data_IF_999081414091
#
_entry.id   IF_999081414091
#
_cell.length_a   1.000
_cell.length_b   1.000
_cell.length_c   1.000
_cell.angle_alpha   90.00
_cell.angle_beta   90.00
_cell.angle_gamma   90.00
#
_symmetry.space_group_name_H-M   'P 1'
#
loop_
_entity.id
_entity.type
_entity.pdbx_description
1 polymer ?
#
# COMPACT_ATOMS: atom_id res chain seq x y z
N UNK A 1 15.44 -28.55 25.13
CA UNK A 1 15.18 -28.01 23.89
C UNK A 1 15.30 -28.75 22.67
N UNK A 2 13.71 -28.73 22.37
CA UNK A 2 13.78 -29.56 20.99
C UNK A 2 13.90 -28.37 20.02
N UNK A 3 14.90 -28.61 18.98
CA UNK A 3 15.22 -28.00 17.93
C UNK A 3 14.07 -28.33 16.79
N UNK A 4 12.82 -27.53 17.40
CA UNK A 4 11.82 -26.96 15.90
C UNK A 4 12.23 -26.49 15.03
N UNK A 5 12.50 -27.33 13.27
CA UNK A 5 13.08 -26.62 12.70
C UNK A 5 11.86 -24.90 12.04
N UNK A 6 12.63 -23.81 11.87
CA UNK A 6 12.45 -22.72 11.85
C UNK A 6 11.17 -22.90 10.66
N UNK A 7 10.05 -22.21 10.72
CA UNK A 7 8.80 -21.35 10.12
C UNK A 7 9.49 -21.17 8.61
N UNK A 8 9.11 -21.78 7.22
CA UNK A 8 9.75 -21.02 6.33
C UNK A 8 8.32 -20.34 5.48
N UNK A 9 8.87 -19.32 5.72
CA UNK A 9 7.63 -18.51 4.85
C UNK A 9 8.09 -17.76 3.39
N UNK A 10 7.11 -17.44 2.16
CA UNK A 10 7.43 -16.78 1.23
C UNK A 10 6.64 -15.78 1.18
N UNK A 11 7.32 -14.63 1.22
CA UNK A 11 6.31 -13.30 0.93
C UNK A 11 6.30 -12.80 -0.30
N UNK A 12 5.04 -12.32 -0.58
CA UNK A 12 4.88 -12.25 -2.62
C UNK A 12 4.32 -11.25 -2.74
N UNK A 13 4.57 -9.53 -2.47
CA UNK A 13 3.99 -8.75 -2.94
C UNK A 13 3.69 -8.20 -4.37
N UNK A 14 2.80 -7.75 -4.67
CA UNK A 14 1.99 -7.59 -6.27
C UNK A 14 2.98 -6.24 -6.93
N UNK A 15 3.07 -6.79 -8.12
CA UNK A 15 4.36 -5.97 -9.05
C UNK A 15 3.20 -4.38 -9.82
N UNK A 16 2.11 -4.03 -8.72
CA UNK A 16 1.32 -2.69 -9.21
C UNK A 16 1.88 -1.45 -8.34
N UNK A 17 3.46 -1.19 -9.10
CA UNK A 17 4.18 0.00 -7.84
C UNK A 17 4.60 -0.65 -6.68
N UNK A 18 5.29 0.28 -5.95
CA UNK A 18 6.23 0.51 -4.81
C UNK A 18 5.42 -0.38 -3.50
N UNK A 19 4.30 0.58 -3.94
CA UNK A 19 3.57 0.52 -2.36
C UNK A 19 3.07 -0.40 -2.03
N UNK A 20 2.78 -1.99 -2.23
CA UNK A 20 2.89 -3.27 -2.16
C UNK A 20 4.12 -3.72 -1.57
N UNK A 21 5.75 -3.31 -2.27
CA UNK A 21 6.81 -3.78 -1.59
C UNK A 21 6.66 -3.23 -0.18
N UNK A 22 6.24 -1.60 -0.13
CA UNK A 22 6.70 -1.36 1.13
C UNK A 22 5.73 -1.78 2.04
N UNK A 23 4.50 -1.96 2.27
CA UNK A 23 3.65 -2.64 2.90
C UNK A 23 4.11 -4.05 3.66
N UNK A 24 4.29 -4.82 2.40
CA UNK A 24 5.62 -5.97 2.82
C UNK A 24 6.02 -6.21 3.73
N UNK A 25 6.76 -4.61 4.26
CA UNK A 25 8.09 -4.54 4.85
C UNK A 25 7.85 -5.56 6.35
N UNK A 26 7.16 -4.64 6.99
CA UNK A 26 6.10 -4.77 8.51
C UNK A 26 5.84 -6.46 9.12
N UNK A 27 5.00 -6.98 7.80
CA UNK A 27 5.11 -8.22 7.37
C UNK A 27 6.13 -8.98 8.12
N UNK A 28 7.36 -8.82 7.03
CA UNK A 28 8.40 -9.65 6.70
C UNK A 28 9.44 -9.48 8.04
N UNK A 29 9.29 -8.50 8.50
CA UNK A 29 9.62 -7.96 9.72
C UNK A 29 9.32 -8.86 11.23
N UNK A 30 8.12 -9.09 10.90
CA UNK A 30 7.39 -9.46 12.34
C UNK A 30 7.20 -11.19 12.34
N UNK A 31 7.68 -12.01 10.87
CA UNK A 31 7.53 -13.37 11.02
C UNK A 31 9.25 -13.14 11.34
N UNK A 32 10.23 -12.78 10.86
CA UNK A 32 11.46 -12.59 11.51
C UNK A 32 11.83 -12.60 12.91
N UNK A 33 11.17 -11.38 13.56
CA UNK A 33 10.92 -11.00 14.97
C UNK A 33 10.55 -12.28 15.46
N UNK A 34 9.77 -13.23 15.32
CA UNK A 34 9.17 -14.64 16.00
C UNK A 34 9.67 -15.33 15.11
N UNK A 35 10.55 -15.52 14.65
CA UNK A 35 12.02 -16.54 14.16
C UNK A 35 11.98 -17.63 13.06
N UNK A 36 10.39 -17.24 12.29
CA UNK A 36 10.97 -17.07 11.10
C UNK A 36 11.74 -17.09 9.96
N UNK A 37 12.09 -18.12 9.31
CA UNK A 37 13.15 -18.23 8.30
C UNK A 37 12.00 -17.43 7.39
N UNK A 38 12.63 -16.38 6.42
CA UNK A 38 11.94 -15.07 5.35
C UNK A 38 12.40 -15.01 3.87
N UNK A 39 12.03 -15.48 3.14
CA UNK A 39 11.99 -15.17 1.53
C UNK A 39 11.13 -14.73 0.97
N UNK A 40 11.73 -13.92 -0.16
CA UNK A 40 10.80 -12.86 -0.89
C UNK A 40 10.48 -13.20 -2.28
N UNK A 41 9.32 -13.70 -3.19
CA UNK A 41 8.78 -13.57 -3.83
C UNK A 41 8.67 -12.37 -4.79
N UNK A 42 9.78 -11.87 -5.72
CA UNK A 42 9.98 -10.26 -6.46
C UNK A 42 9.95 -10.79 -7.70
N UNK A 43 9.18 -9.57 -8.46
CA UNK A 43 9.02 -9.32 -9.85
C UNK A 43 10.78 -8.06 -9.93
N UNK A 44 11.46 -7.99 -11.18
CA UNK A 44 11.95 -7.03 -11.54
C UNK A 44 11.98 -5.46 -10.93
N UNK A 45 10.56 -5.07 -10.88
CA UNK A 45 10.32 -3.77 -10.34
C UNK A 45 10.73 -3.34 -9.26
N UNK A 46 9.99 -4.56 -7.98
CA UNK A 46 10.31 -4.28 -6.55
C UNK A 46 11.30 -4.73 -6.19
N UNK A 47 12.39 -5.49 -6.78
CA UNK A 47 13.54 -6.34 -5.87
C UNK A 47 14.72 -5.60 -5.89
N UNK A 48 14.66 -4.37 -6.46
CA UNK A 48 16.03 -3.60 -5.72
C UNK A 48 15.59 -3.09 -4.72
N UNK A 49 14.40 -2.54 -4.14
CA UNK A 49 13.66 -1.72 -3.11
C UNK A 49 14.16 -2.91 -2.02
N UNK A 50 13.52 -3.76 -2.10
CA UNK A 50 13.35 -4.92 -1.27
C UNK A 50 14.77 -5.70 -0.80
N UNK A 51 15.40 -5.68 -1.64
CA UNK A 51 17.28 -6.13 -1.33
C UNK A 51 18.05 -4.73 -0.46
N UNK A 52 17.68 -3.51 -0.83
CA UNK A 52 18.01 -2.79 -0.08
C UNK A 52 17.47 -2.26 1.29
N UNK A 53 16.37 -3.20 1.88
CA UNK A 53 15.65 -3.13 3.20
C UNK A 53 16.05 -4.43 4.04
N UNK A 54 16.52 -5.36 2.77
CA UNK A 54 16.28 -6.64 3.59
C UNK A 54 17.85 -7.31 2.65
N UNK A 55 19.06 -7.36 2.66
CA UNK A 55 20.07 -7.58 1.99
C UNK A 55 20.15 -9.04 2.08
N UNK A 56 19.78 -9.79 3.29
CA UNK A 56 20.14 -11.04 3.62
C UNK A 56 19.30 -12.16 2.94
N UNK A 57 17.83 -11.25 2.97
CA UNK A 57 16.68 -12.50 2.63
C UNK A 57 17.10 -12.78 1.31
N UNK A 58 16.97 -13.86 0.57
CA UNK A 58 16.86 -14.66 -0.30
C UNK A 58 15.36 -14.17 -1.38
N UNK A 59 16.07 -13.83 -2.53
CA UNK A 59 14.35 -13.26 -3.44
C UNK A 59 14.84 -14.46 -4.38
N UNK A 60 13.44 -14.85 -4.84
CA UNK A 60 13.16 -15.66 -6.28
C UNK A 60 12.32 -15.07 -6.86
N UNK A 61 12.59 -14.78 -8.63
CA UNK A 61 11.90 -13.83 -9.67
C UNK A 61 10.31 -14.91 -9.61
N UNK A 62 9.92 -14.29 -9.10
CA UNK A 62 7.83 -14.60 -9.59
C UNK A 62 7.30 -13.95 -10.98
N UNK A 63 6.66 -14.79 -11.59
CA UNK A 63 5.90 -14.20 -12.42
C UNK A 63 4.90 -12.67 -12.40
N UNK A 64 5.47 -11.72 -13.41
CA UNK A 64 4.90 -10.55 -13.22
C UNK A 64 3.56 -10.57 -14.06
N UNK A 65 2.73 -9.47 -13.45
CA UNK A 65 1.29 -9.31 -14.22
C UNK A 65 1.81 -8.73 -15.67
N UNK A 66 2.22 -7.68 -15.19
CA UNK A 66 3.10 -6.48 -16.92
C UNK A 66 1.72 -5.88 -17.20
N UNK A 67 1.15 -5.43 -15.95
CA UNK A 67 -0.09 -4.20 -16.21
C UNK A 67 0.85 -3.11 -17.02
N UNK A 68 0.05 -2.83 -18.04
CA UNK A 68 0.23 -1.71 -18.81
C UNK A 68 -0.88 -0.73 -18.76
N UNK A 69 -0.49 0.49 -17.99
CA UNK A 69 -1.65 1.15 -17.61
C UNK A 69 -2.37 2.49 -18.56
N UNK A 70 -3.38 1.93 -18.98
CA UNK A 70 -3.97 2.87 -20.19
C UNK A 70 -3.36 4.19 -20.17
N UNK A 71 -2.76 5.11 -21.09
CA UNK A 71 -2.44 6.84 -21.20
C UNK A 71 -3.64 7.81 -20.71
N UNK A 72 -4.74 7.33 -20.46
CA UNK A 72 -6.21 8.18 -21.11
C UNK A 72 -7.47 7.13 -19.91
N UNK A 73 -7.52 7.98 -18.70
CA UNK A 73 -8.53 7.22 -18.12
C UNK A 73 -8.17 6.04 -17.41
N UNK A 74 -7.95 5.56 -16.17
CA UNK A 74 -8.11 4.18 -15.66
C UNK A 74 -9.45 4.03 -15.62
N UNK A 75 -9.49 2.83 -16.01
CA UNK A 75 -10.70 2.14 -15.53
C UNK A 75 -10.71 0.51 -15.34
N UNK A 76 -10.22 0.30 -13.70
CA UNK A 76 -9.95 -0.96 -13.18
C UNK A 76 -11.26 -1.96 -13.79
N UNK A 77 -11.93 -2.06 -13.74
CA UNK A 77 -13.52 -2.83 -14.40
C UNK A 77 -13.42 -3.09 -15.15
N UNK A 78 -13.23 -2.17 -16.23
CA UNK A 78 -13.12 -2.18 -17.82
C UNK A 78 -12.02 -2.75 -18.29
N UNK A 79 -10.47 -2.98 -17.42
CA UNK A 79 -9.04 -2.78 -17.69
C UNK A 79 -9.64 -4.87 -17.56
N UNK A 80 -10.52 -4.95 -16.61
CA UNK A 80 -10.01 -6.17 -15.74
C UNK A 80 -11.06 -7.44 -16.89
N UNK A 81 -12.31 -6.87 -17.37
CA UNK A 81 -13.55 -7.50 -18.06
C UNK A 81 -11.99 -7.48 -20.06
N UNK A 82 -11.31 -6.68 -20.17
CA UNK A 82 -10.60 -6.33 -21.46
C UNK A 82 -10.00 -7.25 -21.23
N UNK A 83 -8.94 -7.60 -20.49
CA UNK A 83 -7.81 -8.21 -20.03
C UNK A 83 -8.36 -9.68 -18.99
N UNK A 84 -9.33 -10.56 -18.94
CA UNK A 84 -9.77 -11.41 -18.05
C UNK A 84 -8.80 -12.65 -18.89
N UNK A 85 -8.75 -12.94 -19.97
CA UNK A 85 -8.33 -14.52 -20.06
C UNK A 85 -6.47 -13.77 -20.23
N UNK A 86 -6.12 -12.91 -20.48
CA UNK A 86 -4.49 -12.51 -19.95
C UNK A 86 -4.18 -12.96 -18.34
N UNK A 87 -5.60 -12.17 -17.46
CA UNK A 87 -5.23 -12.05 -15.80
C UNK A 87 -5.19 -13.94 -15.56
N UNK A 88 -6.46 -14.41 -16.17
CA UNK A 88 -6.60 -15.49 -15.98
C UNK A 88 -4.68 -16.72 -16.35
N UNK A 89 -4.51 -16.48 -17.45
CA UNK A 89 -3.26 -16.49 -17.78
C UNK A 89 -2.23 -16.55 -16.64
N UNK A 90 -1.76 -15.46 -16.21
CA UNK A 90 -0.77 -15.07 -15.06
C UNK A 90 -1.36 -15.23 -13.92
N UNK A 91 -2.64 -15.64 -13.21
CA UNK A 91 -2.91 -16.32 -12.46
C UNK A 91 -2.70 -18.09 -12.24
N UNK A 92 -2.83 -18.89 -13.57
CA UNK A 92 -2.46 -19.89 -13.81
C UNK A 92 -0.52 -19.90 -13.25
N UNK A 93 -0.17 -18.78 -14.13
CA UNK A 93 1.66 -19.06 -14.24
C UNK A 93 1.90 -19.13 -12.60
N UNK A 94 1.48 -17.99 -11.75
CA UNK A 94 1.67 -17.67 -10.21
C UNK A 94 1.38 -19.22 -10.01
N UNK A 95 0.32 -19.58 -10.01
CA UNK A 95 -0.36 -20.82 -9.69
C UNK A 95 0.85 -21.83 -9.19
N UNK A 96 0.97 -22.24 -10.88
CA UNK A 96 2.42 -22.90 -10.70
C UNK A 96 3.89 -23.22 -10.66
N UNK A 97 4.09 -21.50 -10.36
CA UNK A 97 5.00 -21.10 -9.78
C UNK A 97 5.13 -21.65 -8.14
N UNK A 98 3.95 -21.10 -7.85
CA UNK A 98 3.75 -21.27 -6.38
C UNK A 98 4.01 -22.59 -5.86
N UNK A 99 3.48 -23.65 -6.71
CA UNK A 99 3.21 -24.83 -6.04
C UNK A 99 5.03 -25.56 -6.54
N UNK A 100 5.41 -25.09 -7.71
CA UNK A 100 6.76 -25.63 -8.25
C UNK A 100 7.96 -24.87 -6.79
N UNK A 101 7.87 -23.88 -6.24
CA UNK A 101 8.72 -23.29 -4.78
C UNK A 101 7.96 -23.87 -3.55
N UNK A 102 7.05 -24.44 -3.47
CA UNK A 102 6.66 -24.87 -2.22
C UNK A 102 7.46 -26.84 -2.17
N UNK A 103 6.89 -27.00 -3.64
CA UNK A 103 7.59 -28.40 -3.12
C UNK A 103 9.67 -28.60 -3.11
N UNK A 104 9.80 -27.97 -4.27
CA UNK A 104 11.29 -27.47 -4.17
C UNK A 104 11.91 -27.25 -2.81
N UNK A 105 11.24 -26.31 -2.13
CA UNK A 105 11.88 -25.36 -1.32
C UNK A 105 11.16 -25.47 0.88
N UNK A 106 10.38 -26.30 0.20
CA UNK A 106 9.33 -26.99 1.64
C UNK A 106 8.86 -25.56 2.04
N UNK A 107 8.15 -24.41 1.90
CA UNK A 107 7.79 -23.44 2.20
C UNK A 107 6.21 -23.71 3.20
N UNK A 108 6.54 -23.47 4.54
CA UNK A 108 5.12 -23.67 4.80
C UNK A 108 4.16 -22.81 5.14
N UNK A 109 4.19 -21.79 4.89
CA UNK A 109 3.66 -20.48 4.48
C UNK A 109 3.60 -19.63 3.41
N UNK A 110 2.95 -19.38 2.38
CA UNK A 110 2.81 -18.41 1.57
C UNK A 110 1.65 -17.19 2.15
N UNK A 111 2.75 -16.11 1.57
CA UNK A 111 1.69 -14.48 2.26
C UNK A 111 1.93 -14.14 0.55
N UNK A 112 0.82 -13.89 -0.02
CA UNK A 112 0.45 -12.84 -1.16
C UNK A 112 -0.15 -11.66 -1.03
N UNK A 113 0.52 -10.92 -1.34
CA UNK A 113 -0.27 -9.53 -1.33
C UNK A 113 -0.65 -9.11 -2.38
N UNK A 114 -2.53 -9.55 -2.81
CA UNK A 114 -2.97 -9.02 -3.90
C UNK A 114 -2.17 -9.88 -5.32
N UNK A 115 -1.89 -10.99 -4.89
CA UNK A 115 -1.30 -12.31 -6.02
C UNK A 115 -2.67 -13.40 -6.38
N UNK A 116 -3.52 -13.08 -6.97
CA UNK A 116 -4.77 -13.87 -7.28
C UNK A 116 -4.46 -15.24 -7.31
N UNK A 117 -3.31 -15.73 -7.94
CA UNK A 117 -2.65 -17.03 -8.40
C UNK A 117 -1.81 -17.73 -7.09
N UNK A 118 -1.01 -16.91 -6.61
CA UNK A 118 -0.36 -17.13 -5.44
C UNK A 118 -0.17 -17.89 -4.54
N UNK A 119 -0.79 -19.46 -4.31
CA UNK A 119 -1.47 -20.41 -3.07
C UNK A 119 -0.64 -21.41 -3.46
N UNK A 120 -0.93 -22.18 -2.34
CA UNK A 120 -0.43 -23.99 -2.75
C UNK A 120 -1.34 -24.48 -1.49
N UNK A 121 -1.65 -25.65 -2.16
CA UNK A 121 -2.34 -26.92 -1.28
C UNK A 121 -1.53 -27.43 -0.35
N UNK A 122 0.24 -27.75 -0.54
CA UNK A 122 0.89 -28.02 0.10
C UNK A 122 1.72 -26.82 1.45
N UNK A 123 1.10 -25.74 1.66
CA UNK A 123 1.40 -24.61 2.01
C UNK A 123 0.30 -23.85 2.94
N UNK A 124 0.67 -23.38 4.08
CA UNK A 124 -0.54 -22.47 4.38
C UNK A 124 -0.52 -21.27 3.88
N UNK A 125 -1.92 -20.90 2.98
CA UNK A 125 -1.61 -19.90 1.74
C UNK A 125 -2.46 -18.36 2.24
N UNK A 126 -2.04 -17.70 3.07
CA UNK A 126 -2.32 -15.98 3.06
C UNK A 126 -2.83 -15.30 2.10
N UNK A 127 -4.04 -14.73 2.03
CA UNK A 127 -4.49 -13.54 0.93
C UNK A 127 -4.19 -12.49 1.29
N UNK A 128 -3.59 -11.17 1.54
CA UNK A 128 -3.34 -9.76 1.91
C UNK A 128 -3.84 -8.86 0.98
N UNK A 129 -4.99 -8.46 1.42
CA UNK A 129 -5.91 -7.48 0.19
C UNK A 129 -6.69 -6.82 1.64
N UNK A 130 -6.78 -4.86 1.12
CA UNK A 130 -7.50 -4.14 1.49
C UNK A 130 -9.06 -4.22 0.77
N UNK A 131 -8.76 -4.13 -0.42
CA UNK A 131 -10.20 -4.48 -1.30
C UNK A 131 -10.65 -5.47 -1.41
N UNK A 132 -11.33 -5.60 -0.16
CA UNK A 132 -12.35 -6.85 -0.15
C UNK A 132 -13.83 -6.41 -1.19
N UNK A 133 -13.94 -5.31 -1.09
CA UNK A 133 -14.86 -4.72 -2.62
C UNK A 133 -13.94 -4.16 -3.52
N UNK A 134 -14.41 -4.64 -4.58
CA UNK A 134 -13.67 -4.10 -6.05
C UNK A 134 -14.51 -2.47 -6.16
N UNK A 135 -13.91 -1.84 -6.62
CA UNK A 135 -13.93 -0.04 -6.52
C UNK A 135 -14.81 -0.58 -8.00
N UNK A 136 -15.90 0.03 -8.10
CA UNK A 136 -16.18 0.31 -9.71
C UNK A 136 -16.57 1.63 -10.07
N UNK A 137 -16.81 2.20 -11.15
CA UNK A 137 -16.94 3.73 -11.62
C UNK A 137 -18.83 3.34 -11.17
N UNK A 138 -19.66 4.45 -10.78
CA UNK A 138 -20.94 4.48 -10.62
C UNK A 138 -21.92 4.00 -12.27
N UNK A 139 -21.01 4.54 -13.07
CA UNK A 139 -21.66 3.65 -14.49
C UNK A 139 -21.43 2.17 -14.61
N UNK A 140 -20.65 1.45 -13.91
CA UNK A 140 -20.92 0.22 -13.86
C UNK A 140 -21.05 -0.11 -12.55
N UNK A 141 -22.04 0.48 -11.46
CA UNK A 141 -21.68 -0.45 -10.10
C UNK A 141 -22.82 -1.30 -10.09
N UNK A 142 -23.86 -1.68 -11.71
CA UNK A 142 -24.29 -2.50 -12.13
C UNK A 142 -23.47 -3.84 -11.65
N UNK A 143 -22.41 -4.29 -12.11
CA UNK A 143 -21.37 -5.16 -12.53
C UNK A 143 -20.59 -5.72 -11.37
N UNK A 144 -21.12 -4.44 -9.91
CA UNK A 144 -19.76 -4.59 -8.51
C UNK A 144 -20.58 -6.34 -7.83
N UNK A 145 -22.02 -7.02 -8.09
CA UNK A 145 -21.91 -7.96 -7.54
C UNK A 145 -21.06 -9.48 -8.52
N UNK A 146 -21.09 -9.19 -9.59
CA UNK A 146 -19.77 -10.04 -10.24
C UNK A 146 -18.52 -10.48 -10.31
N UNK A 147 -18.05 -8.92 -9.71
CA UNK A 147 -17.12 -8.84 -9.50
C UNK A 147 -16.74 -8.90 -8.30
N UNK A 148 -17.94 -8.96 -6.80
CA UNK A 148 -17.24 -9.35 -5.63
C UNK A 148 -17.53 -11.09 -5.73
N UNK A 149 -18.48 -11.82 -6.67
CA UNK A 149 -18.53 -13.01 -6.81
C UNK A 149 -17.21 -13.35 -6.95
N UNK A 150 -16.41 -13.29 -8.15
CA UNK A 150 -15.24 -13.06 -8.52
C UNK A 150 -14.15 -13.05 -7.59
N UNK A 151 -14.01 -11.93 -7.04
CA UNK A 151 -13.09 -12.03 -5.86
C UNK A 151 -13.28 -13.15 -4.51
N UNK A 152 -14.54 -13.13 -4.32
CA UNK A 152 -14.91 -14.42 -3.47
C UNK A 152 -14.11 -15.72 -3.57
N UNK A 153 -14.46 -15.94 -5.27
CA UNK A 153 -13.81 -17.29 -5.73
C UNK A 153 -12.34 -17.12 -5.70
N UNK A 154 -11.78 -16.30 -5.74
CA UNK A 154 -10.31 -16.21 -5.54
C UNK A 154 -9.85 -16.37 -4.07
N UNK A 155 -10.06 -15.63 -3.33
CA UNK A 155 -10.15 -15.51 -1.59
C UNK A 155 -10.24 -16.78 -1.33
N UNK A 156 -11.45 -17.85 -1.78
CA UNK A 156 -11.84 -19.22 -1.93
C UNK A 156 -10.75 -20.21 -2.08
N UNK A 157 -9.47 -19.63 -2.25
CA UNK A 157 -8.21 -20.91 -2.51
C UNK A 157 -7.34 -20.57 -1.89
N UNK A 158 -7.78 -19.71 -0.65
CA UNK A 158 -6.57 -19.25 0.55
C UNK A 158 -7.68 -19.84 1.39
N UNK A 159 -6.53 -20.32 2.89
CA UNK A 159 -6.62 -20.47 3.85
C UNK A 159 -7.32 -19.44 4.19
N UNK A 160 -6.64 -18.25 5.15
CA UNK A 160 -7.16 -17.55 5.04
C UNK A 160 -7.17 -15.75 4.22
N UNK A 161 -7.53 -14.63 5.34
CA UNK A 161 -7.67 -13.40 4.31
C UNK A 161 -7.09 -12.12 5.29
N UNK A 162 -5.61 -11.66 5.10
CA UNK A 162 -5.28 -10.62 6.09
C UNK A 162 -5.68 -9.32 5.45
N UNK A 163 -6.48 -8.82 6.18
CA UNK A 163 -6.58 -7.29 6.01
C UNK A 163 -6.12 -6.20 6.86
N UNK A 164 -4.95 -5.43 6.05
CA UNK A 164 -4.35 -4.14 6.63
C UNK A 164 -4.98 -3.57 6.77
N UNK A 165 -5.95 -3.61 8.33
CA UNK A 165 -6.87 -2.25 8.28
C UNK A 165 -7.17 -2.64 9.88
N UNK A 166 -8.23 -2.03 10.17
CA UNK A 166 -8.52 -2.19 11.79
C UNK A 166 -9.88 -3.17 11.30
N UNK A 167 -10.50 -3.51 12.60
CA UNK A 167 -11.68 -4.11 12.20
C UNK A 167 -12.76 -3.67 12.39
N UNK A 168 -13.03 -2.06 13.37
CA UNK A 168 -13.98 -1.24 13.86
C UNK A 168 -13.98 -0.50 12.42
N UNK A 169 -15.06 0.04 11.89
CA UNK A 169 -15.02 1.00 10.88
C UNK A 169 -14.89 2.19 11.37
N UNK A 170 -14.53 3.71 10.95
CA UNK A 170 -14.27 3.67 9.77
C UNK A 170 -12.84 2.90 8.94
N UNK A 171 -12.04 2.33 9.71
CA UNK A 171 -10.59 2.36 9.52
C UNK A 171 -10.05 2.87 8.56
N UNK A 172 -8.69 2.63 7.90
CA UNK A 172 -8.21 3.39 6.76
C UNK A 172 -8.88 2.83 5.16
N UNK A 173 -9.57 1.98 5.23
CA UNK A 173 -10.07 2.02 3.71
C UNK A 173 -11.34 1.60 3.63
N UNK A 174 -12.09 2.11 4.69
CA UNK A 174 -13.36 2.51 4.53
C UNK A 174 -14.12 1.38 4.12
N UNK A 175 -15.13 1.60 3.22
CA UNK A 175 -15.84 0.75 2.70
C UNK A 175 -15.06 -0.32 1.74
N UNK A 176 -14.06 0.11 1.37
CA UNK A 176 -13.54 -1.20 0.45
C UNK A 176 -12.65 -2.18 1.30
N UNK A 177 -12.74 -2.44 2.62
CA UNK A 177 -11.82 -3.34 3.54
C UNK A 177 -13.38 -3.74 4.13
N UNK A 178 -14.28 -3.21 4.81
CA UNK A 178 -15.24 -3.56 5.61
C UNK A 178 -16.63 -4.24 5.15
N UNK A 179 -16.39 -5.28 4.25
CA UNK A 179 -17.30 -6.46 4.14
C UNK A 179 -18.23 -7.17 4.94
N UNK A 180 -19.43 -7.23 4.84
CA UNK A 180 -20.15 -8.03 5.63
C UNK A 180 -19.70 -10.23 5.86
N UNK A 181 -19.82 -10.36 4.06
CA UNK A 181 -19.02 -11.62 4.20
C UNK A 181 -18.10 -12.25 3.50
N UNK A 182 -16.73 -13.13 3.94
CA UNK A 182 -16.12 -13.49 3.40
C UNK A 182 -16.26 -15.05 3.38
N UNK A 183 -15.70 -15.39 2.33
CA UNK A 183 -15.99 -16.97 2.10
C UNK A 183 -14.57 -17.89 2.93
N UNK A 184 -13.84 -17.03 3.70
CA UNK A 184 -12.72 -18.05 4.20
C UNK A 184 -12.18 -17.18 5.65
N UNK A 185 -11.85 -17.78 6.48
CA UNK A 185 -11.76 -16.45 7.81
C UNK A 185 -10.74 -15.19 7.51
N UNK A 186 -11.02 -14.22 8.54
CA UNK A 186 -10.55 -13.03 8.29
C UNK A 186 -9.37 -12.38 9.61
N UNK A 187 -8.70 -12.21 9.08
CA UNK A 187 -7.56 -11.30 10.20
C UNK A 187 -7.43 -10.21 9.96
N UNK A 188 -7.88 -9.42 10.60
CA UNK A 188 -7.79 -7.52 10.53
C UNK A 188 -5.75 -7.50 10.93
N UNK A 189 -4.83 -7.04 10.40
CA UNK A 189 -3.73 -6.79 10.79
C UNK A 189 -3.09 -5.06 10.60
N UNK A 190 -4.12 -4.47 11.51
CA UNK A 190 -3.60 -3.07 11.41
C UNK A 190 -3.03 -2.61 10.39
N UNK A 191 -2.40 -1.48 10.27
CA UNK A 191 -1.65 -0.22 9.09
C UNK A 191 -0.12 -0.75 9.18
N UNK A 192 -0.38 -1.30 7.98
CA UNK A 192 1.06 -1.98 7.38
C UNK A 192 1.69 -0.92 6.68
N UNK A 193 2.55 0.41 7.52
CA UNK A 193 3.83 1.13 7.04
C UNK A 193 5.35 0.52 7.24
N UNK A 194 5.82 1.13 6.20
CA UNK A 194 7.37 1.18 6.54
C UNK A 194 7.98 1.76 7.57
N UNK A 195 7.01 2.49 8.12
CA UNK A 195 7.68 3.55 9.05
C UNK A 195 7.65 3.31 10.80
N UNK A 196 6.56 1.99 10.71
CA UNK A 196 6.22 1.34 11.57
C UNK A 196 7.28 0.96 12.79
N UNK A 197 6.98 0.71 13.87
CA UNK A 197 8.48 0.41 15.07
C UNK A 197 10.00 1.17 14.60
N UNK A 198 10.04 1.64 13.70
CA UNK A 198 11.30 2.50 13.84
C UNK A 198 11.66 3.75 14.67
N UNK A 199 12.50 3.48 15.52
CA UNK A 199 13.03 4.63 16.37
C UNK A 199 13.61 5.82 15.36
N UNK A 200 12.58 6.51 14.71
CA UNK A 200 12.73 7.82 13.58
C UNK A 200 13.43 8.95 14.41
N UNK A 201 14.57 8.76 14.41
CA UNK A 201 15.24 9.93 15.55
C UNK A 201 15.90 11.12 15.15
N UNK A 202 15.90 11.14 13.59
CA UNK A 202 15.96 12.23 12.66
C UNK A 202 15.11 13.33 12.62
N UNK A 203 15.53 14.47 13.81
CA UNK A 203 14.50 15.86 13.38
C UNK A 203 15.00 16.87 12.46
N UNK A 204 13.54 17.51 11.48
CA UNK A 204 14.16 18.17 11.15
C UNK A 204 14.06 19.71 11.98
N UNK A 205 15.13 20.37 11.58
CA UNK A 205 14.64 21.58 12.01
C UNK A 205 13.70 22.65 11.34
N UNK A 206 13.49 22.24 9.71
CA UNK A 206 12.99 23.06 8.81
C UNK A 206 11.35 22.76 9.48
N UNK A 207 10.24 23.44 9.25
CA UNK A 207 9.08 23.75 9.35
C UNK A 207 8.52 23.67 7.74
N UNK A 208 7.98 22.95 7.33
CA UNK A 208 6.95 23.04 5.97
C UNK A 208 5.84 23.38 6.10
N UNK A 209 5.18 24.43 5.20
CA UNK A 209 3.75 24.83 5.41
C UNK A 209 2.65 23.55 4.59
N UNK A 210 3.59 22.91 3.45
CA UNK A 210 3.48 22.01 2.65
C UNK A 210 4.48 20.84 2.37
N UNK A 211 4.32 19.86 2.53
CA UNK A 211 4.78 18.82 1.98
C UNK A 211 4.09 18.30 0.99
N UNK A 212 4.54 18.42 -0.49
CA UNK A 212 4.03 17.58 -1.31
C UNK A 212 4.52 16.10 -2.06
N UNK A 213 3.65 15.26 -1.56
CA UNK A 213 4.63 13.55 -2.21
C UNK A 213 3.84 13.25 -3.68
N UNK A 214 4.96 13.30 -4.32
CA UNK A 214 4.48 12.71 -5.73
C UNK A 214 4.56 11.44 -6.02
N UNK A 215 3.80 10.98 -6.28
CA UNK A 215 4.08 9.59 -6.33
C UNK A 215 2.74 9.00 -8.04
N UNK A 216 2.70 7.69 -8.67
CA UNK A 216 1.70 7.24 -9.59
C UNK A 216 2.76 7.43 -10.72
N UNK A 217 2.48 6.52 -11.63
CA UNK A 217 2.85 6.07 -12.80
C UNK A 217 2.50 7.48 -13.78
N UNK A 218 4.05 7.27 -14.88
CA UNK A 218 3.62 8.37 -15.56
C UNK A 218 2.80 8.24 -17.35
N UNK A 219 2.12 9.05 -17.57
CA UNK A 219 2.73 10.77 -17.01
C UNK A 219 1.87 11.56 -16.16
N UNK A 220 1.01 10.93 -15.65
CA UNK A 220 -0.20 10.79 -14.21
C UNK A 220 0.88 11.59 -13.65
N UNK A 221 2.07 11.33 -12.67
CA UNK A 221 3.00 11.43 -12.07
C UNK A 221 3.18 12.70 -12.51
N UNK A 222 3.82 12.76 -13.61
CA UNK A 222 5.12 14.02 -14.27
C UNK A 222 3.90 15.14 -14.24
N UNK A 223 1.99 14.97 -14.82
CA UNK A 223 1.23 16.25 -14.61
C UNK A 223 0.97 16.60 -13.31
N UNK A 224 1.21 15.12 -12.08
CA UNK A 224 0.66 15.91 -10.79
C UNK A 224 2.23 16.82 -9.84
N UNK A 225 3.34 16.29 -10.56
CA UNK A 225 4.52 17.24 -9.81
C UNK A 225 3.88 19.04 -10.55
N UNK A 226 3.95 18.69 -11.63
CA UNK A 226 3.87 20.33 -12.28
C UNK A 226 2.77 21.45 -11.71
N UNK A 227 1.66 20.22 -11.54
CA UNK A 227 0.59 21.29 -10.96
C UNK A 227 0.89 22.15 -9.33
N UNK A 228 1.41 20.95 -8.43
CA UNK A 228 1.64 20.99 -7.65
C UNK A 228 3.02 21.94 -7.15
N UNK A 229 3.60 21.89 -8.02
CA UNK A 229 4.77 23.41 -8.19
C UNK A 229 4.30 24.68 -8.27
N UNK A 230 3.38 24.22 -9.19
CA UNK A 230 2.97 25.79 -10.05
C UNK A 230 1.57 26.27 -8.67
N UNK A 231 1.10 25.52 -7.94
CA UNK A 231 0.02 25.73 -6.83
C UNK A 231 0.80 26.50 -5.61
N UNK A 232 1.91 25.50 -5.22
CA UNK A 232 2.72 25.45 -3.89
C UNK A 232 3.57 26.85 -4.18
N UNK A 233 4.47 27.27 -5.32
CA UNK A 233 5.07 28.54 -5.35
C UNK A 233 3.90 30.14 -4.67
N UNK A 234 3.10 30.21 -5.41
CA UNK A 234 2.32 31.09 -4.94
C UNK A 234 1.66 30.95 -3.67
N UNK A 235 1.70 30.03 -2.44
CA UNK A 235 1.62 30.04 -1.01
C UNK A 235 2.58 30.77 -0.42
N UNK A 236 2.35 31.52 0.94
CA UNK A 236 3.36 31.98 1.37
C UNK A 236 4.00 31.38 2.19
N UNK A 237 4.86 31.06 2.87
CA UNK A 237 5.88 30.15 4.10
C UNK A 237 6.92 29.42 2.67
N UNK A 238 7.37 28.34 3.26
CA UNK A 238 8.52 27.22 2.98
C UNK A 238 7.66 26.09 2.43
N UNK A 239 7.50 25.15 1.71
CA UNK A 239 7.48 24.18 1.17
C UNK A 239 8.59 23.02 0.09
N UNK A 240 8.24 21.78 0.63
CA UNK A 240 8.97 21.34 -0.17
C UNK A 240 8.32 20.10 -0.79
N UNK A 241 9.03 19.55 -1.98
CA UNK A 241 8.47 18.48 -2.80
C UNK A 241 8.73 17.38 -3.11
N UNK A 242 8.50 16.20 -2.99
CA UNK A 242 9.06 14.86 -2.69
C UNK A 242 8.87 14.18 -4.06
N UNK A 243 9.75 13.96 -5.39
CA UNK A 243 9.55 13.94 -6.44
C UNK A 243 9.14 12.16 -6.79
N UNK A 244 9.69 11.40 -6.05
CA UNK A 244 9.01 10.12 -5.99
C UNK A 244 9.97 9.74 -6.82
N UNK A 245 10.89 9.92 -7.15
CA UNK A 245 12.35 9.34 -8.44
C UNK A 245 13.75 8.77 -7.93
N UNK A 246 13.42 7.54 -6.81
CA UNK A 246 14.38 7.07 -6.51
C UNK A 246 15.75 6.03 -7.51
N UNK A 247 15.41 6.53 -8.59
CA UNK A 247 16.41 5.99 -9.51
C UNK A 247 17.89 7.26 -10.08
N UNK A 248 16.72 8.75 -9.28
CA UNK A 248 17.77 9.75 -9.41
C UNK A 248 18.97 10.29 -8.49
N UNK A 249 19.09 8.95 -7.73
CA UNK A 249 19.72 9.42 -6.22
C UNK A 249 18.80 10.28 -5.16
N UNK A 250 19.34 10.32 -4.19
CA UNK A 250 19.59 11.69 -3.10
C UNK A 250 20.06 13.11 -3.87
N UNK A 251 19.22 13.73 -4.53
CA UNK A 251 19.60 15.10 -4.97
C UNK A 251 17.90 16.38 -4.44
N UNK A 252 18.53 17.28 -3.60
CA UNK A 252 17.98 18.86 -3.52
C UNK A 252 18.20 19.88 -4.72
N UNK A 253 17.37 20.89 -4.59
CA UNK A 253 17.51 21.99 -4.60
C UNK A 253 16.57 22.84 -4.61
N UNK A 254 16.72 24.03 -4.69
CA UNK A 254 15.43 24.91 -3.85
C UNK A 254 15.03 26.17 -5.27
N UNK A 255 13.89 26.15 -5.51
CA UNK A 255 13.21 27.00 -6.19
C UNK A 255 12.50 28.25 -5.61
N UNK A 256 12.77 29.04 -5.43
CA UNK A 256 12.04 30.09 -4.99
C UNK A 256 11.87 29.54 -3.50
N UNK A 257 10.55 29.47 -2.68
CA UNK A 257 9.82 28.57 -1.55
C UNK A 257 9.91 27.45 -1.78
N UNK A 258 10.12 26.55 -2.72
CA UNK A 258 10.05 25.32 -2.86
C UNK A 258 11.53 24.81 -2.38
N UNK A 259 11.87 23.83 -1.88
CA UNK A 259 12.75 22.81 -1.40
C UNK A 259 12.20 21.41 -2.25
N UNK A 260 13.42 20.95 -3.18
CA UNK A 260 12.52 20.32 -4.01
C UNK A 260 13.81 18.81 -3.70
N UNK A 261 13.09 17.63 -3.38
CA UNK A 261 13.69 16.51 -3.20
C UNK A 261 13.76 15.31 -4.40
N UNK A 262 14.17 14.92 -5.08
CA UNK A 262 14.16 13.93 -6.12
C UNK A 262 13.78 12.88 -5.18
N UNK A 263 14.51 11.93 -4.54
CA UNK A 263 14.01 11.09 -3.29
C UNK A 263 14.73 11.70 -1.91
N UNK A 264 13.87 11.08 -1.01
CA UNK A 264 14.63 11.19 0.42
C UNK A 264 14.41 9.53 0.95
N UNK A 265 15.53 9.22 1.69
CA UNK A 265 15.48 7.78 2.77
C UNK A 265 14.88 7.91 3.62
N UNK A 266 13.74 6.83 4.06
CA UNK A 266 12.41 6.81 4.97
C UNK A 266 12.40 7.31 5.92
N UNK A 267 13.77 8.07 6.70
CA UNK A 267 14.45 8.24 8.33
C UNK A 267 14.29 9.78 7.35
N UNK A 268 14.67 10.47 6.45
CA UNK A 268 15.05 11.74 6.31
C UNK A 268 13.31 12.56 5.70
N UNK A 269 12.62 11.42 5.07
CA UNK A 269 11.05 11.57 4.59
C UNK A 269 10.05 11.45 5.64
N UNK A 270 10.14 10.57 7.05
CA UNK A 270 9.36 10.93 7.94
C UNK A 270 9.99 12.16 8.98
N UNK A 271 10.85 12.70 8.48
CA UNK A 271 11.72 13.89 9.85
C UNK A 271 10.65 14.97 8.85
N UNK A 272 10.78 14.87 7.50
CA UNK A 272 9.86 16.31 6.63
C UNK A 272 8.69 16.12 6.47
N UNK A 273 8.08 14.95 6.28
CA UNK A 273 6.67 14.79 6.96
C UNK A 273 5.94 14.80 8.13
N UNK A 274 7.09 15.02 9.25
CA UNK A 274 6.42 15.00 10.38
C UNK A 274 6.15 16.54 10.96
N UNK A 275 7.43 17.26 10.40
CA UNK A 275 7.40 18.47 10.36
C UNK A 275 6.51 19.50 9.40
N UNK A 276 5.74 18.73 8.76
CA UNK A 276 4.66 19.68 7.80
C UNK A 276 3.58 19.74 8.63
N UNK A 277 3.41 21.14 7.97
CA UNK A 277 1.52 21.30 8.67
C UNK A 277 0.59 20.54 8.01
N UNK A 278 0.72 20.29 6.79
CA UNK A 278 0.03 19.44 5.48
C UNK A 278 0.88 19.09 5.14
N UNK A 279 0.14 17.55 4.37
CA UNK A 279 0.66 17.19 3.33
C UNK A 279 -0.18 16.40 2.37
N UNK A 280 0.43 17.09 1.12
CA UNK A 280 -0.47 17.13 -0.76
C UNK A 280 -0.20 15.56 -1.12
N UNK A 281 -0.65 15.03 -1.14
CA UNK A 281 -0.44 13.27 -2.20
C UNK A 281 -1.56 12.94 -2.91
N UNK A 282 -0.73 12.04 -3.36
CA UNK A 282 -2.28 10.85 -4.08
C UNK A 282 -2.73 10.21 -2.90
N UNK A 283 -3.87 9.98 -3.16
CA UNK A 283 -4.64 8.72 -1.52
C UNK A 283 -4.67 7.14 -2.32
N UNK A 284 -3.39 6.90 -2.41
CA UNK A 284 -3.09 5.26 -2.43
C UNK A 284 -3.24 5.01 -0.68
N UNK A 285 -3.86 3.51 -1.19
CA UNK A 285 -4.04 2.96 0.06
C UNK A 285 -2.32 2.72 1.06
N UNK A 286 -1.14 2.52 0.86
CA UNK A 286 0.28 2.70 1.20
C UNK A 286 0.56 3.89 1.83
N UNK A 287 -0.09 5.04 0.92
CA UNK A 287 -0.07 6.28 1.72
C UNK A 287 -0.52 6.60 2.75
N UNK A 288 -1.85 6.20 2.36
CA UNK A 288 -3.10 6.44 3.55
C UNK A 288 -2.29 5.99 5.02
N UNK A 289 -1.48 4.79 4.67
CA UNK A 289 -1.16 3.90 5.96
C UNK A 289 0.09 4.49 6.31
N UNK A 290 0.89 4.67 5.46
CA UNK A 290 2.39 5.48 6.09
C UNK A 290 2.00 7.16 6.71
N UNK A 291 1.09 7.75 6.15
CA UNK A 291 0.57 9.06 6.49
C UNK A 291 -0.34 9.19 8.10
N UNK A 292 -0.71 7.93 8.31
CA UNK A 292 -1.37 7.70 9.51
C UNK A 292 -0.46 7.50 10.68
N UNK A 293 0.81 6.99 10.56
CA UNK A 293 1.57 6.40 11.27
C UNK A 293 2.49 7.38 11.76
N UNK A 294 2.80 8.44 10.45
CA UNK A 294 3.80 9.45 10.90
C UNK A 294 2.92 10.58 11.52
N UNK A 295 1.46 10.65 11.45
CA UNK A 295 0.34 11.14 11.92
C UNK A 295 0.06 12.51 11.18
N UNK A 296 0.32 12.67 10.47
CA UNK A 296 0.08 13.27 9.06
C UNK A 296 -1.21 14.66 9.09
N UNK A 297 -1.31 15.41 8.30
CA UNK A 297 -2.36 16.33 8.03
C UNK A 297 -2.35 15.69 6.31
N UNK A 298 -3.62 15.49 6.00
CA UNK A 298 -3.68 15.07 4.50
C UNK A 298 -4.47 16.16 3.48
N UNK A 299 -4.35 16.19 2.99
CA UNK A 299 -4.54 16.70 1.43
C UNK A 299 -4.68 15.65 0.53
N UNK A 300 -5.73 15.20 0.38
CA UNK A 300 -5.26 13.95 -0.55
C UNK A 300 -6.17 14.35 -2.16
N UNK A 301 -5.71 14.00 -3.22
CA UNK A 301 -5.67 14.56 -4.70
C UNK A 301 -5.72 13.28 -5.26
N UNK A 302 -7.06 12.74 -5.86
CA UNK A 302 -6.94 11.32 -6.08
C UNK A 302 -6.41 11.20 -7.66
N UNK A 303 -6.03 10.13 -8.22
CA UNK A 303 -5.76 10.15 -9.75
C UNK A 303 -7.08 9.98 -10.61
N UNK A 304 -7.37 10.66 -11.32
CA UNK A 304 -8.34 10.82 -12.45
C UNK A 304 -8.24 9.47 -13.07
N UNK A 305 -9.43 9.22 -12.76
CA UNK A 305 -9.80 7.51 -13.12
C UNK A 305 -9.36 6.23 -12.34
N UNK A 306 -8.76 6.59 -11.24
CA UNK A 306 -8.54 5.89 -10.20
C UNK A 306 -9.47 5.46 -9.09
N UNK A 307 -10.58 4.89 -9.28
CA UNK A 307 -11.49 4.67 -8.39
C UNK A 307 -11.42 4.59 -7.16
N UNK A 308 -10.65 3.16 -6.62
CA UNK A 308 -9.94 3.43 -5.50
C UNK A 308 -9.68 4.23 -4.55
N UNK A 309 -8.85 4.93 -5.15
CA UNK A 309 -8.30 6.64 -4.40
C UNK A 309 -9.47 7.73 -4.09
N UNK A 310 -10.15 7.45 -5.08
CA UNK A 310 -11.63 8.67 -5.18
C UNK A 310 -12.44 7.95 -4.09
N UNK A 311 -12.55 6.76 -3.75
CA UNK A 311 -13.43 6.33 -2.89
C UNK A 311 -12.97 6.37 -1.49
N UNK A 312 -11.39 5.58 -1.33
CA UNK A 312 -10.54 6.10 -0.29
C UNK A 312 -10.67 7.80 0.15
N UNK A 313 -10.55 8.61 -0.28
CA UNK A 313 -10.46 9.89 -0.20
C UNK A 313 -11.86 10.31 0.11
N UNK A 314 -12.99 9.92 -0.65
CA UNK A 314 -14.48 9.97 -0.24
C UNK A 314 -14.46 9.65 1.16
N UNK A 315 -14.37 8.81 1.53
CA UNK A 315 -14.66 8.02 3.04
C UNK A 315 -13.86 8.30 3.74
N UNK A 316 -12.30 8.98 3.71
CA UNK A 316 -11.40 9.45 4.75
C UNK A 316 -12.27 11.00 4.91
N UNK A 317 -12.48 11.66 3.80
CA UNK A 317 -13.15 13.36 4.25
C UNK A 317 -14.31 13.10 4.66
N UNK A 318 -15.02 12.05 4.43
CA UNK A 318 -16.54 12.11 4.69
C UNK A 318 -16.14 11.79 6.88
N UNK A 319 -15.09 11.11 6.90
CA UNK A 319 -14.90 10.86 8.48
C UNK A 319 -14.05 12.03 9.05
N UNK A 320 -13.98 13.14 8.31
CA UNK A 320 -13.23 14.13 8.61
C UNK A 320 -11.74 13.67 9.17
N UNK A 321 -10.67 12.63 8.46
CA UNK A 321 -9.82 12.23 8.26
C UNK A 321 -8.97 12.70 7.50
N UNK A 322 -9.59 13.10 6.85
CA UNK A 322 -8.71 14.42 5.75
C UNK A 322 -9.22 14.80 4.73
N UNK A 323 -8.88 15.70 4.02
CA UNK A 323 -9.35 16.38 3.12
C UNK A 323 -9.05 15.95 1.65
N UNK A 324 -10.05 15.86 0.68
CA UNK A 324 -9.98 15.47 -0.92
C UNK A 324 -10.59 16.77 -1.64
N UNK A 325 -9.60 16.77 -2.87
CA UNK A 325 -9.33 17.55 -3.86
C UNK A 325 -9.89 16.89 -4.95
N UNK A 326 -10.30 17.39 -5.76
CA UNK A 326 -10.21 16.44 -7.64
C UNK A 326 -9.13 17.66 -8.45
N UNK A 327 -8.09 16.72 -8.80
CA UNK A 327 -6.99 17.09 -9.77
C UNK A 327 -7.32 18.62 -10.57
N UNK A 328 -8.90 18.17 -11.02
CA UNK A 328 -9.21 19.51 -11.96
C UNK A 328 -9.35 20.95 -11.27
N UNK A 329 -9.95 20.49 -10.10
CA UNK A 329 -10.07 21.71 -9.01
C UNK A 329 -9.05 22.15 -7.89
N UNK A 330 -7.82 21.36 -8.87
CA UNK A 330 -6.68 22.11 -7.55
C UNK A 330 -5.70 23.33 -8.04
N UNK A 331 -6.12 24.15 -7.37
CA UNK A 331 -5.14 25.58 -7.19
C UNK A 331 -4.93 25.84 -5.57
N UNK A 332 -4.33 27.19 -5.82
CA UNK A 332 -4.18 27.84 -4.80
C UNK A 332 -4.90 28.16 -4.02
N UNK A 333 -6.47 28.52 -4.37
CA UNK A 333 -7.56 29.42 -3.56
C UNK A 333 -8.04 27.86 -3.25
N UNK A 334 -8.53 27.01 -3.85
CA UNK A 334 -9.11 25.79 -3.47
C UNK A 334 -8.48 24.54 -2.33
N UNK A 335 -7.04 25.21 -2.45
CA UNK A 335 -6.17 24.35 -1.66
C UNK A 335 -6.25 24.89 -0.40
N UNK A 336 -6.36 26.47 0.03
CA UNK A 336 -6.07 27.51 0.93
C UNK A 336 -7.72 27.23 1.70
N UNK A 337 -8.41 27.52 0.86
CA UNK A 337 -10.07 26.97 1.54
C UNK A 337 -10.35 26.02 2.04
N UNK A 338 -10.11 25.01 1.23
CA UNK A 338 -10.16 23.68 1.89
C UNK A 338 -9.81 23.05 3.22
N UNK A 339 -8.19 23.48 3.63
CA UNK A 339 -7.91 23.54 4.67
C UNK A 339 -8.08 24.22 5.58
N UNK A 340 -8.71 25.71 5.34
CA UNK A 340 -9.21 26.64 6.31
C UNK A 340 -10.55 26.25 7.02
N UNK A 341 -11.09 25.26 6.43
CA UNK A 341 -12.44 24.96 7.35
C UNK A 341 -12.30 23.68 7.75
N UNK A 342 -10.94 22.92 8.06
CA UNK A 342 -10.96 21.95 8.57
C UNK A 342 -9.71 21.39 9.51
N UNK A 343 -9.79 22.58 10.65
CA UNK A 343 -8.15 22.72 11.12
C UNK A 343 -8.24 21.44 12.14
N UNK A 344 -9.22 20.32 12.56
CA UNK A 344 -8.77 19.36 13.28
C UNK A 344 -8.54 18.11 12.42
N UNK A 345 -8.22 17.97 10.87
CA UNK A 345 -8.33 16.63 10.43
C UNK A 345 -7.25 16.30 10.70
N UNK A 346 -7.06 14.37 10.93
CA UNK A 346 -5.96 13.91 11.64
C UNK A 346 -6.26 12.32 11.28
N UNK A 347 -5.62 11.47 10.62
CA UNK A 347 -5.98 10.32 10.08
C UNK A 347 -5.62 9.84 11.60
N UNK A 348 -6.17 8.24 11.85
CA UNK A 348 -6.35 7.64 12.91
C UNK A 348 -4.85 7.09 13.51
N UNK A 349 -4.60 7.37 14.42
CA UNK A 349 -3.20 6.84 14.87
C UNK A 349 -3.20 5.11 15.21
N UNK A 350 -2.49 4.35 14.66
CA UNK A 350 -2.59 3.07 14.77
C UNK A 350 -1.73 2.43 16.41
N UNK A 351 -1.96 3.34 17.79
CA UNK A 351 -1.45 2.80 18.67
C UNK A 351 -2.21 2.02 19.26
N UNK A 352 -3.41 1.63 19.06
CA UNK A 352 -3.93 0.39 19.40
C UNK A 352 -3.70 -0.79 18.50
N UNK A 353 -3.15 -0.77 17.11
CA UNK A 353 -2.85 -1.74 16.16
C UNK A 353 -1.83 -2.46 16.28
N UNK A 354 -0.63 -2.22 16.95
CA UNK A 354 0.78 -2.92 17.07
C UNK A 354 0.53 -4.01 17.21
N UNK A 355 -0.48 -4.85 18.01
CA UNK A 355 -0.97 -6.28 18.14
C UNK A 355 -1.26 -7.21 17.44
N UNK A 356 -1.82 -6.49 16.38
CA UNK A 356 -2.95 -7.14 15.29
C UNK A 356 -2.24 -7.94 14.41
N UNK A 357 -0.96 -7.22 13.64
CA UNK A 357 -0.20 -8.28 13.29
C UNK A 357 0.51 -9.28 14.16
N UNK A 358 1.06 -8.91 14.78
CA UNK A 358 1.98 -9.54 15.90
C UNK A 358 1.37 -10.96 16.36
N UNK A 359 -0.49 -10.66 16.31
CA UNK A 359 -1.17 -11.57 17.13
C UNK A 359 -1.47 -12.80 15.75
N UNK A 360 -1.23 -12.37 14.33
CA UNK A 360 -1.83 -13.13 13.34
C UNK A 360 -0.91 -13.73 12.96
N UNK A 361 0.49 -13.18 13.03
CA UNK A 361 2.05 -13.95 12.95
C UNK A 361 1.51 -15.02 14.03
N UNK A 362 1.99 -14.63 14.99
CA UNK A 362 1.87 -15.50 15.92
C UNK A 362 1.55 -16.71 16.18
N UNK A 363 -0.12 -16.49 15.71
CA UNK A 363 -1.14 -17.13 15.71
C UNK A 363 -0.91 -18.27 14.41
N UNK A 364 -0.68 -17.93 13.26
CA UNK A 364 0.30 -18.52 11.72
C UNK A 364 1.64 -19.49 12.13
N UNK A 365 2.36 -18.85 13.11
CA UNK A 365 3.53 -19.81 13.25
C UNK A 365 2.93 -20.77 14.65
N UNK A 366 2.10 -20.58 15.30
CA UNK A 366 1.91 -22.08 16.24
C UNK A 366 0.69 -22.65 16.16
N UNK A 367 -0.58 -22.40 14.82
CA UNK A 367 -1.23 -23.37 14.30
C UNK A 367 -0.77 -24.70 13.31
N UNK A 368 0.35 -24.25 12.97
CA UNK A 368 1.37 -25.33 12.14
C UNK A 368 1.90 -26.31 12.92
N UNK A 369 2.60 -25.85 14.20
CA UNK A 369 3.53 -26.79 15.10
C UNK A 369 2.38 -28.18 16.24
N UNK A 370 1.32 -27.38 15.90
CA UNK A 370 0.43 -28.33 16.58
C UNK A 370 -0.12 -29.29 15.82
N UNK A 371 -0.01 -29.50 14.40
CA UNK A 371 -0.02 -29.96 13.29
C UNK A 371 0.81 -31.25 12.94
N UNK A 372 1.99 -31.03 13.36
CA UNK A 372 3.11 -32.22 13.53
C UNK A 372 3.27 -32.62 14.99
#
# INVERSE_FOLDING_TARGET
MAGGCALKVLVAPLDWGLGHATRCVPVVREFLNQGAEVELAVVRSNAALLRNIFPELRQRLAPSYNIVYPKHGYNMGLWLVKNGAHLRTVMNYEHSFAEEVVDRYHYDVLVSDNRFGFYSRNAKSIYMTHQRRIAFPRVLSAFEPVGMLWHASVMKRFDEVWVPDVPDLPGYAGTLSHVKKCPVPIKYVGALSRFEGEKLTEKSDVRYRFVAVVSGVEPARARFEELLRKTLVKIPGRHAVILGKPSLGVKSSNEQNLDLFTHLPDEQFAAVVKNAEWVVSRGGYSTVMDMAVLGARCVFVPTPGQYEQIILGRDLAHEGYAVTIDESKLSTETLLAAISEKARVALPKPEDDNNLLKDAVYATIHSRISSH
#
